data_IF_699109173159
#
_entry.id   IF_699109173159
#
_cell.length_a   1.000
_cell.length_b   1.000
_cell.length_c   1.000
_cell.angle_alpha   90.00
_cell.angle_beta   90.00
_cell.angle_gamma   90.00
#
_symmetry.space_group_name_H-M   'P 1'
#
loop_
_entity.id
_entity.type
_entity.pdbx_description
1 polymer ?
#
# COMPACT_ATOMS: atom_id res chain seq x y z
N UNK A 1 -16.89 -6.76 -1.59
CA UNK A 1 -16.42 -7.79 -1.70
C UNK A 1 -14.57 -6.79 -1.80
N UNK A 2 -13.48 -8.05 -2.03
CA UNK A 2 -12.51 -7.99 -2.40
C UNK A 2 -11.69 -8.60 -3.31
N UNK A 3 -11.57 -7.68 -4.66
CA UNK A 3 -11.46 -8.11 -6.12
C UNK A 3 -9.81 -8.64 -6.34
N UNK A 4 -9.56 -9.10 -6.45
CA UNK A 4 -8.61 -9.90 -7.21
C UNK A 4 -8.16 -9.73 -8.51
N UNK A 5 -7.10 -8.98 -8.69
CA UNK A 5 -7.13 -8.72 -10.42
C UNK A 5 -5.43 -9.60 -10.48
N UNK A 6 -5.48 -10.53 -11.75
CA UNK A 6 -4.48 -11.13 -11.71
C UNK A 6 -4.36 -11.54 -13.26
N UNK A 7 -4.94 -10.73 -14.07
CA UNK A 7 -4.80 -10.86 -15.70
C UNK A 7 -4.30 -9.52 -16.45
N UNK A 8 -4.20 -9.85 -17.65
CA UNK A 8 -4.05 -8.58 -18.61
C UNK A 8 -4.82 -7.49 -18.29
N UNK A 9 -5.78 -8.21 -18.60
CA UNK A 9 -7.54 -7.55 -18.60
C UNK A 9 -7.86 -6.88 -17.31
N UNK A 10 -7.75 -7.37 -16.84
CA UNK A 10 -8.11 -7.30 -15.35
C UNK A 10 -7.26 -6.08 -14.58
N UNK A 11 -5.77 -6.16 -14.96
CA UNK A 11 -5.62 -4.71 -14.70
C UNK A 11 -5.55 -3.55 -15.53
N UNK A 12 -6.17 -3.85 -16.95
CA UNK A 12 -6.46 -2.76 -17.96
C UNK A 12 -7.72 -2.19 -17.14
N UNK A 13 -8.49 -2.92 -16.47
CA UNK A 13 -10.29 -2.80 -16.53
C UNK A 13 -9.71 -2.67 -14.72
N UNK A 14 -9.27 -2.44 -14.02
CA UNK A 14 -8.65 -2.64 -12.27
C UNK A 14 -9.71 -0.94 -12.22
N UNK A 15 -9.76 0.01 -12.92
CA UNK A 15 -10.60 0.95 -12.77
C UNK A 15 -12.01 1.14 -12.96
N UNK A 16 -12.50 0.15 -13.53
CA UNK A 16 -13.72 0.23 -13.55
C UNK A 16 -14.29 -0.93 -12.50
N UNK A 17 -13.42 -1.76 -12.18
CA UNK A 17 -13.84 -2.99 -11.04
C UNK A 17 -13.50 -1.74 -10.04
N UNK A 18 -12.48 -1.23 -9.63
CA UNK A 18 -12.32 -0.40 -8.19
C UNK A 18 -13.85 0.41 -8.17
N UNK A 19 -14.26 0.83 -9.06
CA UNK A 19 -15.23 1.64 -9.33
C UNK A 19 -17.00 0.64 -9.16
N UNK A 20 -16.99 -0.01 -9.23
CA UNK A 20 -18.09 -1.09 -9.43
C UNK A 20 -18.52 -1.01 -7.68
N UNK A 21 -20.29 -1.24 -7.59
CA UNK A 21 -20.46 -1.05 -6.65
C UNK A 21 -20.02 -2.43 -5.56
N UNK A 22 -20.50 -2.04 -4.34
CA UNK A 22 -19.76 -3.31 -3.41
C UNK A 22 -18.46 -4.29 -3.19
N UNK A 23 -17.54 -3.25 -4.17
CA UNK A 23 -15.85 -3.33 -4.01
C UNK A 23 -15.50 -2.59 -3.22
N UNK A 24 -14.94 -3.79 -1.66
CA UNK A 24 -13.78 -2.80 -0.88
C UNK A 24 -12.67 -2.72 -1.15
N UNK A 25 -12.06 -3.23 -1.59
CA UNK A 25 -10.15 -3.23 -2.20
C UNK A 25 -10.12 -4.35 -2.89
N UNK A 26 -8.77 -3.72 -4.01
CA UNK A 26 -8.27 -4.83 -4.85
C UNK A 26 -6.86 -5.33 -4.32
N UNK A 27 -6.91 -6.46 -4.75
CA UNK A 27 -5.85 -7.55 -4.54
C UNK A 27 -4.98 -7.81 -5.40
N UNK A 28 -3.52 -7.85 -5.19
CA UNK A 28 -2.88 -8.19 -6.67
C UNK A 28 -2.71 -9.82 -6.93
N UNK A 29 -3.05 -10.38 -7.29
CA UNK A 29 -2.82 -11.63 -8.10
C UNK A 29 -1.10 -12.18 -8.78
N UNK A 30 -0.05 -11.64 -8.12
CA UNK A 30 0.80 -11.51 -9.13
C UNK A 30 1.82 -13.10 -9.77
N UNK A 31 1.32 -13.74 -8.89
CA UNK A 31 1.50 -15.30 -9.44
C UNK A 31 0.66 -15.57 -11.32
N UNK A 32 -0.62 -15.54 -10.95
CA UNK A 32 -1.66 -15.83 -12.15
C UNK A 32 -1.26 -14.57 -12.96
N UNK A 33 -1.14 -13.33 -12.81
CA UNK A 33 -0.74 -12.51 -13.25
C UNK A 33 0.44 -12.64 -14.22
N UNK A 34 1.86 -12.76 -14.24
CA UNK A 34 2.63 -13.27 -14.90
C UNK A 34 2.72 -14.87 -15.46
N UNK A 35 1.71 -15.64 -15.11
CA UNK A 35 2.05 -16.60 -15.84
C UNK A 35 0.69 -15.88 -17.04
N UNK A 36 -0.15 -15.02 -17.19
CA UNK A 36 -0.68 -14.72 -18.08
C UNK A 36 -0.42 -14.01 -19.11
N UNK A 37 0.72 -13.53 -18.81
CA UNK A 37 1.54 -11.65 -19.20
C UNK A 37 3.38 -12.26 -19.73
N UNK A 38 3.43 -13.27 -19.19
CA UNK A 38 4.56 -14.17 -19.28
C UNK A 38 5.73 -12.98 -18.76
N UNK A 39 5.58 -12.44 -17.85
CA UNK A 39 6.17 -11.38 -16.81
C UNK A 39 6.79 -12.17 -15.94
N UNK A 40 8.48 -11.93 -15.75
CA UNK A 40 9.28 -12.33 -14.71
C UNK A 40 8.85 -11.46 -13.08
N UNK A 41 9.77 -12.05 -12.35
CA UNK A 41 9.78 -11.52 -10.71
C UNK A 41 10.15 -10.19 -10.72
N UNK A 42 10.88 -9.97 -11.49
CA UNK A 42 11.67 -8.46 -11.36
C UNK A 42 10.83 -7.26 -10.81
N UNK A 43 11.42 -5.97 -9.98
CA UNK A 43 10.49 -5.13 -9.29
C UNK A 43 10.15 -3.83 -10.59
N UNK A 44 11.00 -3.92 -11.50
CA UNK A 44 11.10 -3.17 -12.94
C UNK A 44 9.72 -3.74 -13.84
N UNK A 45 9.56 -4.72 -13.96
CA UNK A 45 8.29 -5.66 -14.64
C UNK A 45 6.94 -5.89 -14.21
N UNK A 46 6.84 -6.01 -12.69
CA UNK A 46 6.37 -5.57 -11.31
C UNK A 46 5.48 -4.46 -11.40
N UNK A 47 6.25 -3.17 -11.41
CA UNK A 47 6.26 -1.60 -10.85
C UNK A 47 4.57 -1.90 -11.96
N UNK A 48 4.38 -1.89 -13.01
CA UNK A 48 3.44 -1.27 -13.88
C UNK A 48 2.02 -1.73 -13.27
N UNK A 49 1.79 -2.96 -13.00
CA UNK A 49 0.68 -3.55 -12.47
C UNK A 49 0.53 -2.85 -10.74
N UNK A 50 0.91 -2.83 -10.60
CA UNK A 50 1.16 -2.44 -8.90
C UNK A 50 0.70 -1.36 -9.03
N UNK A 51 1.37 -0.25 -9.49
CA UNK A 51 1.39 1.24 -9.83
C UNK A 51 -0.16 1.34 -10.10
N UNK A 52 -0.83 0.59 -11.39
CA UNK A 52 -2.11 0.62 -12.04
C UNK A 52 -2.96 0.18 -10.64
N UNK A 53 -3.09 -0.88 -10.37
CA UNK A 53 -3.72 -0.79 -8.95
C UNK A 53 -3.91 0.32 -7.72
N UNK A 54 -2.76 0.83 -7.49
CA UNK A 54 -2.58 2.09 -6.66
C UNK A 54 -3.50 3.03 -6.78
N UNK A 55 -3.64 3.35 -8.40
CA UNK A 55 -4.28 4.69 -9.09
C UNK A 55 -5.51 4.06 -9.14
N UNK A 56 -5.86 3.16 -10.06
CA UNK A 56 -7.40 2.10 -9.66
C UNK A 56 -8.25 2.54 -8.31
N UNK A 57 -7.83 2.31 -7.35
CA UNK A 57 -8.01 2.21 -5.97
C UNK A 57 -8.09 3.76 -5.84
N UNK A 58 -7.25 4.77 -5.42
CA UNK A 58 -7.38 6.05 -5.09
C UNK A 58 -8.78 6.25 -6.06
N UNK A 59 -8.59 6.50 -7.54
CA UNK A 59 -10.29 6.52 -7.97
C UNK A 59 -11.16 6.28 -7.61
N UNK A 60 -11.03 4.72 -7.57
CA UNK A 60 -12.47 3.91 -6.72
C UNK A 60 -12.74 5.03 -5.25
N UNK A 61 -11.95 5.38 -4.84
CA UNK A 61 -12.33 5.90 -3.46
C UNK A 61 -11.42 5.20 -2.25
N UNK A 62 -11.21 3.62 -2.89
CA UNK A 62 -10.81 2.21 -2.06
C UNK A 62 -9.64 2.39 -0.96
N UNK A 63 -9.56 1.86 0.21
CA UNK A 63 -8.09 1.43 0.84
C UNK A 63 -6.91 1.07 -0.48
N UNK A 64 -5.97 1.70 -0.18
CA UNK A 64 -4.57 0.86 -0.70
C UNK A 64 -4.67 -0.41 -1.39
N UNK A 65 -4.54 -1.18 -2.55
CA UNK A 65 -4.42 -2.71 -2.85
C UNK A 65 -3.73 -3.18 -2.09
N UNK A 66 -3.79 -4.93 -1.87
CA UNK A 66 -2.98 -5.49 -1.26
C UNK A 66 -2.34 -5.86 -2.46
N UNK A 67 -0.77 -6.24 -1.94
CA UNK A 67 0.28 -6.92 -3.09
C UNK A 67 0.11 -8.49 -2.92
N UNK A 68 0.77 -8.81 -4.01
CA UNK A 68 0.57 -10.14 -4.44
C UNK A 68 1.59 -11.20 -3.10
N UNK A 69 1.87 -12.75 -2.74
CA UNK A 69 2.80 -13.23 -2.29
C UNK A 69 3.69 -13.39 -2.32
N UNK A 70 4.67 -13.41 -1.84
CA UNK A 70 6.25 -13.90 -1.66
C UNK A 70 5.92 -15.23 -1.52
N UNK A 71 6.28 -16.00 -2.09
CA UNK A 71 6.64 -17.44 -2.31
C UNK A 71 7.83 -17.72 -2.19
N UNK A 72 8.25 -19.34 -0.82
CA UNK A 72 9.31 -19.12 -0.02
C UNK A 72 9.40 -18.80 1.05
N UNK A 73 10.72 -18.97 1.85
CA UNK A 73 10.53 -19.08 3.50
C UNK A 73 11.70 -17.20 3.59
N UNK A 74 11.92 -17.23 2.82
CA UNK A 74 13.22 -16.28 2.88
C UNK A 74 12.71 -14.90 3.40
N UNK A 75 13.13 -14.85 4.85
CA UNK A 75 12.46 -13.40 5.22
C UNK A 75 13.09 -12.10 4.55
N UNK A 76 14.09 -12.07 4.35
CA UNK A 76 14.84 -11.07 3.42
C UNK A 76 14.22 -10.62 2.47
N UNK A 77 14.19 -11.60 1.40
CA UNK A 77 13.06 -11.21 0.38
C UNK A 77 11.66 -11.03 0.64
N UNK A 78 10.99 -11.53 1.66
CA UNK A 78 9.90 -11.48 2.08
C UNK A 78 9.80 -9.31 2.03
N UNK A 79 10.71 -8.96 3.33
CA UNK A 79 11.26 -8.11 3.64
C UNK A 79 11.49 -7.09 2.65
N UNK A 80 12.27 -7.03 1.67
CA UNK A 80 12.38 -6.35 0.50
C UNK A 80 10.90 -6.14 -0.73
N UNK A 81 10.60 -6.90 -1.00
CA UNK A 81 9.31 -7.22 -1.69
C UNK A 81 8.26 -6.37 -1.07
N UNK A 82 8.16 -6.59 0.62
CA UNK A 82 7.07 -6.27 1.22
C UNK A 82 7.20 -4.42 1.46
N UNK A 83 8.55 -3.73 1.46
CA UNK A 83 9.15 -2.19 1.45
C UNK A 83 8.59 -1.82 0.35
N UNK A 84 9.44 -2.58 -0.83
CA UNK A 84 8.89 -2.01 -2.20
C UNK A 84 7.57 -1.83 -2.50
N UNK A 85 6.58 -2.72 -2.11
CA UNK A 85 5.20 -2.99 -2.30
C UNK A 85 4.50 -1.34 -1.56
N UNK A 86 4.84 -1.15 -0.25
CA UNK A 86 4.57 -0.17 0.35
C UNK A 86 5.20 1.62 -0.83
N UNK A 87 6.80 1.35 -0.64
CA UNK A 87 7.33 2.07 -1.95
C UNK A 87 6.04 2.16 -2.97
N UNK A 88 5.79 1.66 -3.35
CA UNK A 88 4.82 1.86 -4.81
C UNK A 88 3.37 2.60 -4.01
N UNK A 89 2.86 1.87 -2.96
CA UNK A 89 1.72 2.80 -2.21
C UNK A 89 0.51 1.70 -2.06
N UNK A 90 0.80 0.50 -2.04
CA UNK A 90 0.40 -0.15 -1.57
C UNK A 90 -0.03 -0.51 -0.19
N UNK A 91 -0.93 -1.39 0.42
CA UNK A 91 -0.94 -1.35 1.93
C UNK A 91 -1.45 -2.51 2.83
N UNK A 92 -1.06 -4.04 1.93
CA UNK A 92 -1.04 -4.82 2.72
C UNK A 92 -0.50 -5.64 1.86
N UNK A 93 0.25 -7.09 2.04
CA UNK A 93 0.16 -8.22 1.52
C UNK A 93 -0.27 -10.08 1.29
N UNK A 94 -0.69 -10.18 0.64
CA UNK A 94 -1.22 -11.43 0.72
C UNK A 94 -0.10 -12.39 1.08
N UNK A 95 -0.06 -13.17 2.28
CA UNK A 95 0.74 -14.12 3.01
C UNK A 95 0.27 -15.96 2.54
N UNK A 96 1.14 -16.89 2.52
CA UNK A 96 1.39 -17.92 2.15
C UNK A 96 1.28 -18.61 2.86
N UNK A 97 1.75 -17.95 4.14
CA UNK A 97 2.34 -18.98 5.48
C UNK A 97 2.33 -17.86 6.88
N UNK A 98 1.70 -18.36 7.52
CA UNK A 98 1.51 -17.43 9.18
C UNK A 98 3.10 -16.83 9.46
N UNK A 99 4.19 -17.59 9.56
CA UNK A 99 5.23 -17.45 9.52
C UNK A 99 5.75 -16.27 8.74
N UNK A 100 5.05 -15.70 7.80
CA UNK A 100 5.46 -14.21 7.19
C UNK A 100 5.02 -13.12 7.80
N UNK A 101 3.87 -13.39 8.10
CA UNK A 101 2.65 -12.19 9.08
C UNK A 101 4.06 -11.10 10.13
N UNK A 102 4.66 -11.87 11.06
CA UNK A 102 5.59 -10.83 11.80
C UNK A 102 6.59 -9.79 10.08
N UNK A 103 7.07 -10.23 9.61
CA UNK A 103 7.91 -9.58 8.60
C UNK A 103 6.75 -8.60 7.85
N UNK A 104 6.24 -9.10 7.39
CA UNK A 104 4.95 -8.25 6.39
C UNK A 104 4.30 -7.37 7.29
N UNK A 105 3.87 -7.58 8.58
CA UNK A 105 3.95 -6.84 9.21
C UNK A 105 4.46 -5.33 9.91
N UNK A 106 5.67 -5.64 10.17
CA UNK A 106 6.70 -4.91 10.76
C UNK A 106 7.23 -4.20 9.24
N UNK A 107 7.36 -4.42 7.85
CA UNK A 107 7.40 -3.49 6.59
C UNK A 107 6.37 -2.76 6.34
N UNK A 108 5.00 -3.26 6.79
CA UNK A 108 4.28 -2.18 5.71
C UNK A 108 3.51 -1.06 7.26
N UNK A 109 4.10 -1.32 8.80
CA UNK A 109 3.77 -0.64 9.54
C UNK A 109 4.57 0.71 9.60
N UNK A 110 3.65 1.97 10.13
CA UNK A 110 5.12 3.25 10.09
C UNK A 110 6.02 3.07 11.35
N UNK A 111 7.05 3.98 10.64
CA UNK A 111 8.14 3.65 12.10
C UNK A 111 7.55 4.56 13.79
N UNK A 112 8.14 4.56 14.72
CA UNK A 112 8.00 5.14 16.05
C UNK A 112 8.02 6.63 15.59
N UNK A 113 9.21 6.83 15.02
CA UNK A 113 10.04 8.08 14.45
C UNK A 113 9.10 8.68 13.47
N UNK A 114 8.78 8.12 12.35
CA UNK A 114 7.74 8.45 11.55
C UNK A 114 6.19 8.79 12.37
N UNK A 115 5.85 7.90 13.07
CA UNK A 115 4.52 8.69 14.06
C UNK A 115 4.68 9.76 14.75
N UNK A 116 6.20 10.03 15.31
CA UNK A 116 6.07 10.86 15.74
C UNK A 116 6.08 12.44 15.05
N UNK A 117 7.26 12.59 13.90
CA UNK A 117 6.99 13.40 12.74
C UNK A 117 5.38 13.29 12.50
N UNK A 118 4.77 12.84 12.27
CA UNK A 118 3.40 12.93 11.57
C UNK A 118 2.18 13.88 12.45
N UNK A 119 2.27 13.27 13.60
CA UNK A 119 1.51 13.69 14.90
C UNK A 119 1.97 15.28 15.08
N UNK A 120 3.67 15.56 15.77
CA UNK A 120 3.64 16.87 15.79
C UNK A 120 3.56 18.07 14.51
N UNK A 121 3.82 17.23 13.34
CA UNK A 121 3.03 17.89 11.68
C UNK A 121 1.50 18.19 11.81
N UNK A 122 0.87 16.82 12.61
CA UNK A 122 -0.47 17.58 12.49
C UNK A 122 -1.27 18.38 13.29
N UNK A 123 -0.53 18.00 14.84
CA UNK A 123 -0.64 19.36 15.64
C UNK A 123 -0.46 20.64 15.22
N UNK A 124 1.36 21.03 14.70
CA UNK A 124 1.34 22.07 14.80
C UNK A 124 0.36 22.65 13.10
N UNK A 125 0.13 21.66 12.24
CA UNK A 125 -0.87 22.22 11.42
C UNK A 125 -2.28 22.70 11.73
N UNK A 126 -2.59 21.84 12.95
CA UNK A 126 -3.91 22.54 13.64
C UNK A 126 -3.78 24.12 14.60
N UNK A 127 -2.52 23.90 15.11
CA UNK A 127 -2.11 25.04 15.89
C UNK A 127 -1.91 26.76 15.21
N UNK A 128 -1.76 26.90 13.65
CA UNK A 128 -1.76 27.04 12.93
C UNK A 128 -2.94 27.36 12.01
N UNK A 129 -3.92 27.21 12.74
CA UNK A 129 -5.73 27.25 12.06
C UNK A 129 -5.80 26.76 10.85
N UNK A 130 -4.88 25.49 10.48
CA UNK A 130 -4.82 24.78 9.25
C UNK A 130 -4.37 25.88 8.04
N UNK A 131 -3.89 26.54 8.06
CA UNK A 131 -3.42 27.03 6.92
C UNK A 131 -2.14 26.79 5.93
N UNK A 132 -2.03 26.20 4.71
CA UNK A 132 -1.38 26.14 3.80
C UNK A 132 -0.14 27.58 3.82
N UNK A 133 0.99 26.97 4.03
CA UNK A 133 1.96 28.26 3.85
C UNK A 133 3.14 28.09 2.34
N UNK A 134 3.08 26.38 1.82
CA UNK A 134 3.33 26.90 0.71
C UNK A 134 3.17 25.36 0.57
N UNK A 135 3.65 24.50 -0.98
CA UNK A 135 3.16 23.51 -1.79
C UNK A 135 3.77 22.64 -1.43
N UNK A 136 4.99 22.14 -0.44
CA UNK A 136 5.03 21.25 0.38
C UNK A 136 4.13 20.89 1.66
N UNK A 137 3.06 21.47 2.42
CA UNK A 137 2.32 21.49 3.06
C UNK A 137 1.42 20.35 3.11
N UNK A 138 0.76 20.17 1.35
CA UNK A 138 -0.42 19.33 1.17
C UNK A 138 0.11 17.92 1.01
N UNK A 139 0.97 17.77 0.39
CA UNK A 139 2.17 16.30 0.09
C UNK A 139 2.31 15.74 1.64
N UNK A 140 3.17 16.62 2.64
CA UNK A 140 3.18 16.63 3.59
C UNK A 140 1.84 16.26 4.60
N UNK A 141 0.53 17.24 4.74
CA UNK A 141 -0.40 17.23 5.33
C UNK A 141 -0.69 15.40 4.98
N UNK A 142 -0.65 15.12 3.46
CA UNK A 142 -1.12 13.58 3.24
C UNK A 142 -0.46 12.81 3.58
N UNK A 143 1.01 12.45 3.75
CA UNK A 143 1.75 11.92 4.34
C UNK A 143 1.60 11.45 5.39
N UNK A 144 1.47 12.81 6.86
CA UNK A 144 0.95 13.02 7.95
C UNK A 144 -0.21 12.19 8.34
N UNK A 145 -1.09 11.93 7.56
CA UNK A 145 -2.38 11.95 7.94
C UNK A 145 -2.65 10.37 7.38
N UNK A 146 -1.61 9.81 6.41
CA UNK A 146 -1.72 8.38 6.21
C UNK A 146 -1.39 7.50 7.39
N UNK A 147 -0.05 8.11 7.70
CA UNK A 147 1.23 7.17 8.57
C UNK A 147 0.13 7.53 10.17
N UNK A 148 -0.47 8.41 10.40
CA UNK A 148 -1.17 8.27 11.36
C UNK A 148 -2.39 7.72 11.78
N UNK A 149 -3.00 7.38 10.73
CA UNK A 149 -4.65 6.46 10.28
C UNK A 149 -3.50 4.70 10.28
N UNK A 150 -2.44 4.90 10.23
CA UNK A 150 -1.75 3.37 10.06
C UNK A 150 -1.23 2.94 11.61
N UNK A 151 -0.66 4.07 12.25
CA UNK A 151 -0.27 3.99 13.26
C UNK A 151 -1.65 3.68 14.49
N UNK A 152 -2.29 3.99 14.24
CA UNK A 152 -3.94 3.78 14.88
C UNK A 152 -4.15 2.49 14.42
N UNK A 153 -4.10 1.82 13.45
CA UNK A 153 -4.34 0.50 13.16
C UNK A 153 -3.89 -0.63 13.63
N UNK A 154 -2.57 -0.38 13.44
CA UNK A 154 -1.56 -0.95 14.20
C UNK A 154 -0.96 -0.82 15.37
N UNK A 155 -1.88 0.03 16.23
CA UNK A 155 -1.76 -0.02 17.45
C UNK A 155 -0.41 0.58 18.20
N UNK A 156 0.36 1.76 17.18
CA UNK A 156 1.71 2.53 17.65
C UNK A 156 1.67 3.48 18.29
N UNK A 157 2.13 3.45 19.06
CA UNK A 157 2.24 4.92 19.94
C UNK A 157 4.01 5.46 19.57
N UNK A 158 3.99 6.99 19.55
CA UNK A 158 5.26 7.77 19.46
C UNK A 158 5.90 7.31 20.91
N UNK A 159 7.10 7.96 20.68
CA UNK A 159 8.08 7.78 21.79
C UNK A 159 8.02 8.86 22.60
#
# INVERSE_FOLDING_TARGET
MLALIESALGIEEARSIAQARGVFRLAFGSGDYRRDTGTSMDDLAMAYPRSRLVVASRIGNLPGPIDGPTVGSSHPILREQSEMAVALGLTGKLCLDIEQLPVINEAISPTKSDVTWARDFLADFEARGRVIRDGSDLPRLGRAQKIDRLATAFGITPI
#
